data_IF_734361580449
#
_entry.id   IF_734361580449
#
_cell.length_a   1.000
_cell.length_b   1.000
_cell.length_c   1.000
_cell.angle_alpha   90.00
_cell.angle_beta   90.00
_cell.angle_gamma   90.00
#
_symmetry.space_group_name_H-M   'P 1'
#
loop_
_entity.id
_entity.type
_entity.pdbx_description
1 polymer ?
#
# COMPACT_ATOMS: atom_id res chain seq x y z
N UNK A 1 13.38 -0.13 -17.19
CA UNK A 1 12.05 -0.68 -16.78
C UNK A 1 11.86 -2.20 -17.45
N UNK A 2 11.09 -1.45 -18.63
CA UNK A 2 10.67 -2.81 -19.46
C UNK A 2 12.29 -4.01 -19.76
N UNK A 3 13.37 -3.16 -20.09
CA UNK A 3 14.46 -4.41 -20.17
C UNK A 3 15.10 -4.73 -18.94
N UNK A 4 14.78 -4.68 -18.00
CA UNK A 4 15.31 -4.88 -16.85
C UNK A 4 14.37 -6.22 -16.23
N UNK A 5 12.70 -6.07 -16.23
CA UNK A 5 11.61 -7.04 -16.05
C UNK A 5 11.71 -8.20 -16.94
N UNK A 6 11.99 -7.64 -18.34
CA UNK A 6 12.69 -8.92 -19.22
C UNK A 6 13.72 -9.60 -19.22
N UNK A 7 14.61 -9.27 -18.49
CA UNK A 7 15.94 -9.90 -18.10
C UNK A 7 15.77 -10.75 -16.79
N UNK A 8 14.92 -10.40 -16.08
CA UNK A 8 14.10 -11.25 -14.88
C UNK A 8 13.55 -11.79 -15.58
N UNK A 9 12.96 -12.70 -16.53
CA UNK A 9 12.24 -13.56 -16.64
C UNK A 9 10.50 -13.09 -17.25
N UNK A 10 10.45 -12.20 -17.15
CA UNK A 10 8.68 -11.54 -17.18
C UNK A 10 9.15 -11.33 -19.10
N UNK A 11 7.24 -11.86 -19.30
CA UNK A 11 7.42 -11.67 -21.09
C UNK A 11 7.32 -10.09 -21.48
N UNK A 12 8.07 -9.94 -22.09
CA UNK A 12 7.64 -8.57 -22.39
C UNK A 12 6.52 -7.69 -22.67
N UNK A 13 6.19 -8.38 -23.81
CA UNK A 13 4.83 -8.01 -24.69
C UNK A 13 3.56 -8.18 -23.84
N UNK A 14 3.56 -8.66 -22.58
CA UNK A 14 2.71 -9.17 -22.07
C UNK A 14 2.78 -7.99 -20.18
N UNK A 15 3.86 -7.68 -20.24
CA UNK A 15 4.28 -6.76 -19.28
C UNK A 15 3.69 -5.26 -19.87
N UNK A 16 4.15 -4.85 -20.91
CA UNK A 16 3.74 -3.93 -22.05
C UNK A 16 1.89 -3.30 -21.70
N UNK A 17 1.50 -4.69 -22.45
CA UNK A 17 0.01 -4.58 -22.25
C UNK A 17 -0.69 -4.55 -21.73
N UNK A 18 0.31 -5.16 -20.36
CA UNK A 18 -0.42 -5.12 -18.50
C UNK A 18 -0.57 -3.63 -18.36
N UNK A 19 0.65 -3.24 -18.65
CA UNK A 19 0.99 -1.88 -17.84
C UNK A 19 0.27 -0.80 -18.36
N UNK A 20 -0.21 -1.08 -19.74
CA UNK A 20 -0.67 0.01 -20.15
C UNK A 20 -2.34 -0.25 -20.45
N UNK A 21 -3.11 -1.33 -19.76
CA UNK A 21 -4.45 -1.87 -19.11
C UNK A 21 -5.07 -0.54 -18.60
N UNK A 22 -6.45 -0.68 -18.98
CA UNK A 22 -7.34 -0.01 -17.87
C UNK A 22 -7.62 -0.44 -16.70
N UNK A 23 -7.44 -1.47 -16.58
CA UNK A 23 -7.13 -1.90 -14.84
C UNK A 23 -6.12 -2.19 -14.60
N UNK A 24 -5.06 -1.65 -15.06
CA UNK A 24 -3.94 -0.84 -14.18
C UNK A 24 -4.07 0.55 -13.86
N UNK A 25 -4.52 1.43 -15.13
CA UNK A 25 -4.99 2.55 -15.00
C UNK A 25 -6.39 2.83 -13.61
N UNK A 26 -7.42 1.97 -13.64
CA UNK A 26 -7.78 2.31 -12.54
C UNK A 26 -7.29 2.28 -11.61
N UNK A 27 -6.47 0.85 -11.07
CA UNK A 27 -6.19 1.04 -9.72
C UNK A 27 -4.98 1.61 -9.44
N UNK A 28 -4.82 2.82 -10.07
CA UNK A 28 -3.59 3.89 -10.25
C UNK A 28 -4.61 4.85 -9.49
N UNK A 29 -5.79 5.01 -10.12
CA UNK A 29 -6.33 6.35 -9.55
C UNK A 29 -7.35 6.45 -8.10
N UNK A 30 -7.62 4.96 -7.91
CA UNK A 30 -8.26 4.55 -7.05
C UNK A 30 -6.95 4.60 -5.94
N UNK A 31 -5.77 4.43 -6.30
CA UNK A 31 -4.22 4.63 -5.32
C UNK A 31 -4.59 5.87 -4.65
N UNK A 32 -4.40 6.74 -5.82
CA UNK A 32 -4.40 8.36 -5.62
C UNK A 32 -5.24 8.84 -4.74
N UNK A 33 -6.46 8.64 -5.15
CA UNK A 33 -7.83 8.63 -3.96
C UNK A 33 -7.69 8.16 -2.91
N UNK A 34 -6.82 7.13 -2.57
CA UNK A 34 -6.66 6.25 -1.30
C UNK A 34 -5.45 7.33 -0.04
N UNK A 35 -4.20 8.13 -1.21
CA UNK A 35 -3.37 8.70 -0.48
C UNK A 35 -3.83 9.67 -0.19
N UNK A 36 -4.28 9.99 -0.91
CA UNK A 36 -5.69 11.58 -0.29
C UNK A 36 -6.50 11.49 1.07
N UNK A 37 -7.56 10.39 0.45
CA UNK A 37 -8.36 10.59 1.77
C UNK A 37 -7.68 10.42 3.26
N UNK A 38 -6.62 9.76 3.12
CA UNK A 38 -5.92 9.10 4.18
C UNK A 38 -4.84 10.08 4.13
N UNK A 39 -4.45 11.42 3.47
CA UNK A 39 -3.50 12.48 4.05
C UNK A 39 -2.34 11.67 4.27
N UNK A 40 -1.68 10.90 3.31
CA UNK A 40 -0.38 9.87 3.06
C UNK A 40 0.79 11.26 2.97
N UNK A 41 1.49 11.81 4.32
CA UNK A 41 2.62 12.88 3.53
C UNK A 41 3.72 12.06 3.35
N UNK A 42 4.20 10.58 3.59
CA UNK A 42 5.25 10.07 3.62
C UNK A 42 5.32 8.28 3.32
N UNK A 43 6.27 7.68 3.06
CA UNK A 43 6.48 5.95 3.36
C UNK A 43 7.44 5.79 4.40
N UNK A 44 7.17 4.82 4.99
CA UNK A 44 6.29 3.85 4.91
C UNK A 44 4.74 4.23 5.77
N UNK A 45 3.85 4.18 5.45
CA UNK A 45 2.19 4.47 5.79
C UNK A 45 1.15 3.81 5.55
N UNK A 46 0.74 2.83 6.50
CA UNK A 46 0.28 1.87 6.74
C UNK A 46 -1.70 1.99 7.51
N UNK A 47 -2.91 1.78 7.19
CA UNK A 47 -3.81 2.21 7.27
C UNK A 47 -4.65 0.84 7.73
N UNK A 48 -4.88 0.43 8.81
CA UNK A 48 -5.31 -0.84 9.54
C UNK A 48 -7.20 -0.64 9.37
N UNK A 49 -8.18 -1.22 9.04
CA UNK A 49 -9.53 -1.29 8.79
C UNK A 49 -10.32 -0.19 8.38
N UNK A 50 -9.09 0.24 7.55
CA UNK A 50 -9.91 1.94 6.92
C UNK A 50 -9.91 3.25 8.87
N UNK A 51 -9.48 2.49 9.59
CA UNK A 51 -9.94 3.34 10.69
C UNK A 51 -8.76 4.20 11.53
N UNK A 52 -7.57 3.43 11.17
CA UNK A 52 -6.15 3.67 12.20
C UNK A 52 -5.27 4.18 11.09
N UNK A 53 -4.52 4.86 11.32
CA UNK A 53 -3.17 5.86 10.07
C UNK A 53 -2.21 5.57 11.48
N UNK A 54 -0.80 5.19 10.95
CA UNK A 54 0.40 5.24 11.32
C UNK A 54 1.57 4.50 10.32
N UNK A 55 2.58 5.17 10.51
CA UNK A 55 3.63 5.70 9.79
C UNK A 55 5.19 5.35 10.25
N UNK A 56 6.23 5.16 10.13
CA UNK A 56 7.56 5.08 10.28
C UNK A 56 7.85 6.62 11.37
N UNK A 57 7.37 7.40 11.33
CA UNK A 57 7.13 8.62 11.44
C UNK A 57 6.79 9.04 12.75
N UNK A 58 5.56 8.42 12.52
CA UNK A 58 4.69 8.23 14.09
C UNK A 58 4.74 7.48 14.84
N UNK A 59 5.61 6.25 14.52
CA UNK A 59 5.77 5.10 15.25
C UNK A 59 7.08 5.02 16.25
N UNK A 60 7.73 5.75 15.11
CA UNK A 60 9.64 6.59 15.84
C UNK A 60 10.62 5.56 15.03
N UNK A 61 10.33 5.07 14.08
CA UNK A 61 11.09 4.01 13.14
C UNK A 61 10.47 3.03 12.85
N UNK A 62 10.76 2.62 11.15
CA UNK A 62 10.23 1.60 10.92
C UNK A 62 10.33 -0.14 11.57
N UNK A 63 11.12 -0.33 12.64
CA UNK A 63 11.30 -1.04 13.64
C UNK A 63 9.73 -1.26 14.78
N UNK A 64 9.78 -0.16 14.92
CA UNK A 64 8.69 0.43 15.99
C UNK A 64 7.41 0.13 15.36
N UNK A 65 7.17 0.64 14.22
CA UNK A 65 5.93 0.58 12.95
C UNK A 65 5.76 -0.87 13.30
N UNK A 66 6.66 -1.77 12.87
CA UNK A 66 5.33 -3.36 13.09
C UNK A 66 5.18 -3.76 14.21
N UNK A 67 5.70 -3.35 15.60
CA UNK A 67 4.68 -3.29 17.10
C UNK A 67 3.42 -2.58 16.98
N UNK A 68 3.60 -1.45 16.17
CA UNK A 68 2.13 -0.52 16.65
C UNK A 68 1.46 -1.15 15.69
N UNK A 69 1.73 -1.94 14.40
CA UNK A 69 1.10 -2.53 13.70
C UNK A 69 -0.11 -3.62 14.28
N UNK A 70 1.01 -4.30 15.13
CA UNK A 70 0.60 -5.24 15.50
C UNK A 70 -1.01 -5.30 16.65
N UNK A 71 -0.53 -4.49 17.13
CA UNK A 71 -1.57 -3.33 18.33
C UNK A 71 -2.63 -3.23 17.61
N UNK A 72 -2.70 -2.51 16.59
CA UNK A 72 -3.62 -1.65 15.87
C UNK A 72 -4.68 -2.71 15.16
N UNK A 73 -3.90 -4.02 14.69
CA UNK A 73 -4.84 -4.76 14.04
C UNK A 73 -5.71 -5.85 15.11
N UNK A 74 -4.78 -5.98 16.20
CA UNK A 74 -5.57 -6.51 17.71
C UNK A 74 -6.52 -5.78 18.08
N UNK A 75 -6.57 -4.04 18.56
CA UNK A 75 -7.59 -3.34 18.34
C UNK A 75 -8.67 -3.38 17.98
N UNK A 76 -8.63 -3.24 16.24
CA UNK A 76 -9.51 -3.23 15.33
C UNK A 76 -10.22 -4.75 15.12
N UNK A 77 -9.40 -5.56 15.38
CA UNK A 77 -10.33 -7.27 15.86
C UNK A 77 -11.19 -7.13 16.58
N UNK A 78 -11.14 -6.49 17.79
CA UNK A 78 -11.91 -6.55 18.73
C UNK A 78 -12.92 -5.60 19.06
N UNK A 79 -12.88 -4.58 17.85
CA UNK A 79 -13.92 -3.27 17.36
C UNK A 79 -14.80 -3.79 16.21
N UNK A 80 -14.90 -4.79 15.74
CA UNK A 80 -15.41 -5.39 14.44
C UNK A 80 -16.65 -5.80 15.10
N UNK A 81 -17.95 -5.54 15.11
CA UNK A 81 -18.98 -5.74 15.60
C UNK A 81 -19.34 -7.40 14.47
N UNK A 82 -20.11 -8.30 14.89
CA UNK A 82 -19.93 -10.12 14.27
C UNK A 82 -21.06 -9.45 13.14
#
# INVERSE_FOLDING_TARGET
MIDWVSRNGVDRDKFISTLESDAVKARLEQSRELVKNYEVRGVPTVVVDGKYLTSARLAGGTRQLAQVLDYLVKLARTQRPN
#
